data_IF_122238606453
#
_entry.id   IF_122238606453
#
_cell.length_a   1.000
_cell.length_b   1.000
_cell.length_c   1.000
_cell.angle_alpha   90.00
_cell.angle_beta   90.00
_cell.angle_gamma   90.00
#
_symmetry.space_group_name_H-M   'P 1'
#
loop_
_entity.id
_entity.type
_entity.pdbx_description
1 polymer ?
#
# COMPACT_ATOMS: atom_id res chain seq x y z
N UNK A 1 -11.78 -0.38 -20.72
CA UNK A 1 -10.81 -1.35 -21.00
C UNK A 1 -11.61 -2.31 -21.93
N UNK A 2 -10.89 -3.03 -22.97
CA UNK A 2 -11.75 -3.80 -23.38
C UNK A 2 -11.51 -5.12 -22.80
N UNK A 3 -12.42 -6.15 -23.24
CA UNK A 3 -12.19 -8.22 -22.12
C UNK A 3 -10.86 -8.45 -21.89
N UNK A 4 -9.46 -8.10 -23.19
CA UNK A 4 -8.72 -8.79 -23.30
C UNK A 4 -7.45 -7.71 -22.39
N UNK A 5 -7.26 -6.46 -22.15
CA UNK A 5 -6.75 -5.55 -20.82
C UNK A 5 -7.14 -6.13 -19.42
N UNK A 6 -8.95 -6.64 -19.59
CA UNK A 6 -8.88 -6.89 -18.43
C UNK A 6 -8.47 -8.25 -17.59
N UNK A 7 -8.25 -9.06 -18.87
CA UNK A 7 -7.57 -10.40 -18.88
C UNK A 7 -6.53 -10.39 -18.37
N UNK A 8 -5.11 -9.55 -19.01
CA UNK A 8 -4.16 -8.77 -18.94
C UNK A 8 -3.54 -8.20 -17.56
N UNK A 9 -4.66 -7.32 -17.14
CA UNK A 9 -4.89 -6.48 -15.97
C UNK A 9 -4.62 -7.56 -14.92
N UNK A 10 -6.03 -8.77 -14.94
CA UNK A 10 -6.61 -9.72 -13.62
C UNK A 10 -5.28 -10.67 -13.79
N UNK A 11 -4.65 -11.03 -14.79
CA UNK A 11 -3.33 -12.03 -14.95
C UNK A 11 -1.95 -11.10 -13.70
N UNK A 12 -1.96 -10.07 -14.81
CA UNK A 12 -0.64 -9.48 -13.67
C UNK A 12 -1.21 -9.50 -12.41
N UNK A 13 -2.24 -8.99 -12.00
CA UNK A 13 -2.23 -8.77 -10.25
C UNK A 13 -2.37 -10.60 -9.97
N UNK A 14 -2.86 -11.14 -9.88
CA UNK A 14 -2.81 -12.48 -9.72
C UNK A 14 -1.14 -13.10 -10.08
N UNK A 15 -0.05 -12.94 -10.42
CA UNK A 15 1.26 -13.02 -10.46
C UNK A 15 1.98 -12.02 -9.74
N UNK A 16 1.93 -10.40 -9.62
CA UNK A 16 2.08 -9.38 -8.37
C UNK A 16 1.42 -10.38 -6.93
N UNK A 17 0.53 -10.11 -6.70
CA UNK A 17 0.17 -10.97 -5.73
C UNK A 17 0.29 -12.66 -5.34
N UNK A 18 0.56 -13.13 -6.36
CA UNK A 18 1.37 -14.45 -5.76
C UNK A 18 2.54 -13.92 -5.26
N UNK A 19 3.67 -13.24 -6.10
CA UNK A 19 5.22 -13.11 -6.03
C UNK A 19 4.70 -12.87 -4.44
N UNK A 20 3.81 -11.47 -4.02
CA UNK A 20 3.94 -11.12 -2.79
C UNK A 20 3.52 -11.80 -1.83
N UNK A 21 2.67 -12.91 -2.00
CA UNK A 21 2.63 -13.70 -0.97
C UNK A 21 3.52 -14.69 -0.90
N UNK A 22 4.14 -15.44 -1.85
CA UNK A 22 5.42 -16.40 -1.44
C UNK A 22 6.90 -15.40 -0.58
N UNK A 23 7.32 -14.52 -1.41
CA UNK A 23 8.11 -13.41 -1.02
C UNK A 23 7.74 -13.16 0.62
N UNK A 24 6.15 -13.04 1.14
CA UNK A 24 6.00 -12.53 2.13
C UNK A 24 6.47 -13.54 3.15
N UNK A 25 5.33 -14.74 3.05
CA UNK A 25 5.76 -16.16 3.73
C UNK A 25 7.51 -16.48 3.84
N UNK A 26 8.46 -16.38 2.90
CA UNK A 26 9.95 -15.88 2.94
C UNK A 26 10.40 -15.09 3.79
N UNK A 27 9.79 -14.10 3.98
CA UNK A 27 10.44 -12.75 4.75
C UNK A 27 9.91 -12.57 6.09
N UNK A 28 8.93 -13.47 5.91
CA UNK A 28 8.95 -13.70 7.25
C UNK A 28 8.54 -14.95 8.96
N UNK A 29 9.56 -15.88 8.01
CA UNK A 29 10.77 -16.77 7.89
C UNK A 29 11.80 -15.66 8.49
N UNK A 30 12.36 -15.03 8.17
CA UNK A 30 13.56 -13.71 8.83
C UNK A 30 12.95 -12.57 9.45
N UNK A 31 11.78 -12.87 10.36
CA UNK A 31 11.13 -11.97 10.44
C UNK A 31 10.85 -10.21 10.21
N UNK A 32 10.99 -10.42 9.04
CA UNK A 32 10.69 -9.15 8.40
C UNK A 32 9.11 -9.46 8.04
N UNK A 33 8.60 -8.27 8.20
CA UNK A 33 7.05 -7.80 7.90
C UNK A 33 6.80 -7.90 7.06
N UNK A 34 5.80 -8.80 5.92
CA UNK A 34 5.37 -9.18 5.30
C UNK A 34 4.78 -8.26 3.92
N UNK A 35 4.36 -6.91 4.74
CA UNK A 35 3.66 -5.77 3.87
C UNK A 35 4.89 -5.17 2.90
N UNK A 36 6.61 -5.61 3.21
CA UNK A 36 7.54 -5.33 2.79
C UNK A 36 7.60 -6.22 1.25
N UNK A 37 6.90 -6.87 1.07
CA UNK A 37 7.34 -7.87 0.26
C UNK A 37 6.46 -7.43 -1.35
N UNK A 38 5.20 -6.71 -0.66
CA UNK A 38 4.79 -6.07 -1.83
C UNK A 38 5.72 -4.99 -2.25
N UNK A 39 6.26 -3.85 -1.36
CA UNK A 39 6.86 -2.79 -2.44
C UNK A 39 8.33 -3.92 -2.49
N UNK A 40 9.13 -4.71 -2.50
CA UNK A 40 10.47 -5.35 -2.94
C UNK A 40 9.36 -5.85 -4.29
N UNK A 41 8.31 -6.66 -4.50
CA UNK A 41 7.85 -6.89 -5.46
C UNK A 41 7.85 -6.02 -6.68
N UNK A 42 6.64 -5.34 -6.06
CA UNK A 42 6.46 -3.55 -7.00
C UNK A 42 8.10 -3.67 -7.90
N UNK A 43 8.74 -3.21 -6.50
CA UNK A 43 10.31 -1.89 -7.32
C UNK A 43 11.15 -3.53 -8.03
N UNK A 44 10.77 -4.52 -7.35
CA UNK A 44 11.48 -5.47 -8.64
C UNK A 44 10.91 -5.51 -10.34
N UNK A 45 10.12 -5.36 -9.82
CA UNK A 45 8.85 -5.42 -11.59
C UNK A 45 9.24 -4.03 -11.93
N UNK A 46 9.56 -3.04 -11.36
CA UNK A 46 9.74 -1.70 -12.14
C UNK A 46 11.12 -1.95 -13.11
N UNK A 47 12.13 -2.84 -12.96
CA UNK A 47 13.49 -2.96 -13.25
C UNK A 47 13.22 -4.04 -14.29
N UNK A 48 11.96 -4.62 -14.72
CA UNK A 48 11.85 -5.33 -15.62
C UNK A 48 10.77 -4.64 -17.00
N UNK A 49 10.67 -5.22 -18.06
CA UNK A 49 9.97 -4.35 -19.13
C UNK A 49 8.68 -4.64 -18.91
N UNK A 50 8.01 -4.95 -17.82
CA UNK A 50 6.87 -5.33 -17.21
C UNK A 50 6.37 -4.21 -16.24
N UNK A 51 7.38 -3.32 -15.76
CA UNK A 51 7.37 -1.68 -14.99
C UNK A 51 6.61 -0.83 -16.11
N UNK A 52 7.37 -0.58 -17.25
CA UNK A 52 6.72 0.14 -17.94
C UNK A 52 5.36 0.00 -18.86
N UNK A 53 5.13 -1.20 -18.87
CA UNK A 53 3.65 -1.70 -19.08
C UNK A 53 2.43 -1.38 -18.14
N UNK A 54 3.27 -1.22 -16.77
CA UNK A 54 2.36 -1.15 -15.84
C UNK A 54 2.37 0.37 -15.20
N UNK A 55 3.18 1.03 -15.80
CA UNK A 55 3.38 2.48 -16.06
C UNK A 55 2.03 3.13 -17.10
N UNK A 56 1.98 2.61 -17.89
CA UNK A 56 0.88 2.74 -19.32
C UNK A 56 -0.80 2.69 -18.92
N UNK A 57 -1.37 3.81 -19.14
CA UNK A 57 -3.09 3.59 -19.49
C UNK A 57 -3.41 2.41 -20.51
N UNK A 58 -4.27 1.63 -20.50
CA UNK A 58 -5.24 1.68 -18.80
C UNK A 58 -4.78 0.71 -17.69
N UNK A 59 -3.75 0.23 -17.57
CA UNK A 59 -3.24 -0.56 -16.39
C UNK A 59 -3.06 0.72 -15.08
N UNK A 60 -2.32 1.79 -15.26
CA UNK A 60 -1.91 2.46 -14.44
C UNK A 60 -3.19 2.88 -13.55
N UNK A 61 -4.40 3.33 -14.51
CA UNK A 61 -5.76 3.72 -14.21
C UNK A 61 -6.09 2.83 -12.89
N UNK A 62 -6.49 1.80 -13.83
CA UNK A 62 -6.88 0.38 -12.75
C UNK A 62 -6.26 0.55 -11.57
N UNK A 63 -4.80 0.56 -11.41
CA UNK A 63 -3.51 0.39 -10.00
C UNK A 63 -4.28 1.18 -9.11
N UNK A 64 -4.39 3.14 -9.96
CA UNK A 64 -4.71 3.67 -9.45
C UNK A 64 -5.88 4.06 -8.20
N UNK A 65 -7.09 3.39 -9.13
CA UNK A 65 -8.23 3.14 -8.82
C UNK A 65 -8.38 1.48 -7.37
N UNK A 66 -7.38 0.74 -7.74
CA UNK A 66 -7.26 -0.28 -6.49
C UNK A 66 -6.67 0.89 -5.25
N UNK A 67 -5.53 1.47 -5.61
CA UNK A 67 -4.87 2.00 -4.40
C UNK A 67 -5.92 2.69 -3.59
N UNK A 68 -6.35 3.52 -4.54
CA UNK A 68 -7.37 4.85 -3.46
C UNK A 68 -8.40 3.71 -2.87
N UNK A 69 -8.85 2.42 -3.49
CA UNK A 69 -9.82 2.15 -2.50
C UNK A 69 -9.63 1.21 -1.62
N UNK A 70 -8.00 0.65 -1.15
CA UNK A 70 -6.99 0.07 -0.83
C UNK A 70 -6.82 0.61 0.29
N UNK A 71 -6.67 2.40 0.57
CA UNK A 71 -6.26 3.29 1.29
C UNK A 71 -7.57 3.55 2.17
N UNK A 72 -8.62 3.42 1.48
CA UNK A 72 -10.47 3.63 1.75
C UNK A 72 -10.58 2.48 2.52
N UNK A 73 -10.57 1.47 2.06
CA UNK A 73 -10.77 -0.25 2.97
C UNK A 73 -9.70 0.15 4.20
N UNK A 74 -8.36 0.73 4.08
CA UNK A 74 -7.38 0.23 5.22
C UNK A 74 -8.04 1.25 6.34
N UNK A 75 -8.47 2.38 6.07
CA UNK A 75 -8.73 3.51 6.85
C UNK A 75 -10.13 3.22 7.38
N UNK A 76 -10.86 2.31 6.77
CA UNK A 76 -12.33 2.34 7.22
C UNK A 76 -12.17 0.90 8.40
N UNK A 77 -11.61 0.32 7.84
CA UNK A 77 -11.07 -0.98 9.06
C UNK A 77 -10.45 -0.73 9.68
N UNK A 78 -9.58 0.33 9.70
CA UNK A 78 -8.77 0.79 11.16
C UNK A 78 -9.78 1.44 12.10
N UNK A 79 -10.82 2.25 11.59
CA UNK A 79 -11.63 3.26 11.97
C UNK A 79 -12.80 2.12 12.51
N UNK A 80 -13.07 0.98 12.07
CA UNK A 80 -13.99 -0.71 12.80
C UNK A 80 -13.29 -0.63 14.44
N UNK A 81 -12.26 -0.90 13.99
CA UNK A 81 -10.87 -1.78 14.59
C UNK A 81 -11.00 -0.75 16.55
N UNK A 82 -10.88 0.96 16.24
CA UNK A 82 -10.27 1.44 16.75
C UNK A 82 -11.54 1.78 18.08
N UNK A 83 -10.96 1.71 19.46
CA UNK A 83 -11.94 1.85 20.79
C UNK A 83 -12.32 3.61 20.67
N UNK A 84 -13.15 3.66 20.90
CA UNK A 84 -13.90 5.23 20.42
C UNK A 84 -13.32 5.70 22.28
N UNK A 85 -13.51 5.25 22.86
CA UNK A 85 -13.66 5.57 24.46
C UNK A 85 -11.97 5.82 25.60
N UNK A 86 -11.20 4.93 24.74
CA UNK A 86 -9.66 5.29 25.25
C UNK A 86 -9.41 6.28 24.19
N UNK A 87 -9.46 6.22 22.58
CA UNK A 87 -8.83 7.25 22.15
C UNK A 87 -9.49 8.79 22.70
N UNK A 88 -10.82 8.79 22.88
CA UNK A 88 -11.24 10.32 23.72
C UNK A 88 -10.06 10.37 25.04
N UNK A 89 -9.91 9.31 26.01
CA UNK A 89 -9.22 9.63 26.98
C UNK A 89 -8.01 9.91 27.17
N UNK A 90 -7.03 9.45 25.93
CA UNK A 90 -5.57 10.17 25.38
C UNK A 90 -6.15 10.70 24.24
N UNK A 91 -6.63 11.66 23.69
CA UNK A 91 -6.78 12.59 22.95
C UNK A 91 -6.48 13.60 22.94
N UNK A 92 -5.88 14.32 23.70
CA UNK A 92 -5.26 15.52 24.03
C UNK A 92 -3.16 14.53 23.36
N UNK A 93 -2.85 13.92 24.36
CA UNK A 93 -1.88 12.95 23.72
C UNK A 93 -1.85 12.83 22.50
N UNK A 94 -2.56 12.30 21.87
CA UNK A 94 -2.58 11.80 20.37
C UNK A 94 -2.28 12.89 19.31
N UNK A 95 -3.33 14.09 19.56
CA UNK A 95 -2.94 15.11 18.72
C UNK A 95 -1.62 16.13 19.47
N UNK A 96 -1.15 15.72 19.98
CA UNK A 96 0.18 16.53 20.06
C UNK A 96 1.70 15.68 19.48
N UNK A 97 1.41 14.54 19.92
CA UNK A 97 1.87 13.12 19.16
C UNK A 97 2.00 13.11 17.54
N UNK A 98 0.95 13.48 16.95
CA UNK A 98 -0.15 13.39 15.81
C UNK A 98 1.27 14.70 15.43
N UNK A 99 0.62 16.16 15.81
CA UNK A 99 1.45 16.91 15.00
C UNK A 99 3.19 17.71 15.39
N UNK A 100 3.45 17.13 16.57
CA UNK A 100 4.58 17.35 16.52
C UNK A 100 5.48 15.66 15.51
N UNK A 101 5.12 14.74 15.32
CA UNK A 101 5.63 13.62 14.55
C UNK A 101 5.56 13.99 13.05
N UNK A 102 4.57 14.27 12.59
CA UNK A 102 4.17 14.94 11.14
C UNK A 102 4.32 16.33 10.63
N UNK A 103 4.50 16.93 11.80
CA UNK A 103 4.79 18.95 11.50
C UNK A 103 6.24 19.13 11.20
N UNK A 104 6.87 18.20 12.18
CA UNK A 104 8.58 18.30 12.33
C UNK A 104 8.74 17.87 10.96
N UNK A 105 8.98 16.25 11.05
CA UNK A 105 9.17 15.95 9.85
C UNK A 105 9.20 16.70 8.21
N UNK A 106 7.94 17.22 7.83
CA UNK A 106 7.23 17.77 6.89
C UNK A 106 8.17 19.49 7.03
N UNK A 107 7.85 19.98 7.95
CA UNK A 107 8.96 21.09 7.73
C UNK A 107 10.20 20.88 7.51
N UNK A 108 11.07 19.64 8.07
CA UNK A 108 12.13 19.34 7.73
C UNK A 108 12.62 19.08 6.46
N UNK A 109 11.81 18.01 6.17
CA UNK A 109 11.61 18.04 4.60
C UNK A 109 11.72 18.84 3.17
N UNK A 110 11.18 19.77 3.77
CA UNK A 110 10.90 21.18 2.91
C UNK A 110 11.97 21.78 2.36
N UNK A 111 13.18 21.26 2.94
CA UNK A 111 14.63 21.96 2.00
C UNK A 111 15.46 20.94 1.35
#
# INVERSE_FOLDING_TARGET
MTESQAGELLLLLAVLFGLTFVLGGLLEKWRIPGILAALFVAMAAHYTPLGSELGQAPLREAFSFLAELGVLFLLFFIGLQIDLVEMRALSRDIVRATVFNTALPFLLGMG
#
